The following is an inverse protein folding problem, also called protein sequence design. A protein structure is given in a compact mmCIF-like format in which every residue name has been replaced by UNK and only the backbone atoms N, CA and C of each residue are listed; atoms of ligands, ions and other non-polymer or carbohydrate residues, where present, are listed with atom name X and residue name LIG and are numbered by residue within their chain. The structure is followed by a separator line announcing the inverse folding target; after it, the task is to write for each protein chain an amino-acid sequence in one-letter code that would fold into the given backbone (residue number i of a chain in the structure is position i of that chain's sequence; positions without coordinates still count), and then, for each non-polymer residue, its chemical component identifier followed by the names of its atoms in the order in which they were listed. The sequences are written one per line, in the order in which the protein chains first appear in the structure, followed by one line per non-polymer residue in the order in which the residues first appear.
data_IF_023099178926
#
_entry.id   IF_023099178926
#
_cell.length_a   1.000
_cell.length_b   1.000
_cell.length_c   1.000
_cell.angle_alpha   90.00
_cell.angle_beta   90.00
_cell.angle_gamma   90.00
#
_symmetry.space_group_name_H-M   'P 1'
#
loop_
_entity.id
_entity.type
_entity.pdbx_description
1 polymer ?
#
# COMPACT_ATOMS: atom_id res chain seq x y z
N UNK A 1 34.05 19.01 -30.36
CA UNK A 1 33.63 17.90 -29.01
C UNK A 1 32.93 17.16 -29.33
N UNK A 2 33.94 15.82 -29.26
CA UNK A 2 33.08 14.49 -29.17
C UNK A 2 32.56 14.30 -27.97
N UNK A 3 30.82 14.13 -27.99
CA UNK A 3 29.97 13.56 -27.07
C UNK A 3 30.47 12.13 -27.08
N UNK A 4 30.62 11.38 -28.07
CA UNK A 4 30.62 10.34 -27.71
C UNK A 4 31.77 9.84 -26.49
N UNK A 5 33.26 10.19 -26.29
CA UNK A 5 34.11 10.03 -25.14
C UNK A 5 33.17 10.56 -23.77
N UNK A 6 32.83 11.12 -23.73
CA UNK A 6 32.01 11.68 -22.55
C UNK A 6 30.99 11.07 -22.61
N UNK A 7 30.41 10.32 -22.83
CA UNK A 7 29.10 8.73 -22.99
C UNK A 7 30.02 7.83 -22.77
N UNK A 8 31.24 7.63 -23.42
CA UNK A 8 31.78 6.25 -22.90
C UNK A 8 32.52 6.17 -21.70
N UNK A 9 33.13 7.15 -21.11
CA UNK A 9 33.79 7.64 -19.41
C UNK A 9 32.45 7.55 -18.61
N UNK A 10 31.32 8.02 -18.87
CA UNK A 10 30.48 8.04 -18.15
C UNK A 10 29.71 6.59 -18.12
N UNK A 11 29.87 6.52 -19.10
CA UNK A 11 28.70 5.22 -19.23
C UNK A 11 29.39 3.17 -18.62
N UNK A 12 30.93 3.84 -18.96
CA UNK A 12 31.54 2.69 -18.23
C UNK A 12 32.08 2.36 -16.50
N UNK A 13 32.09 3.21 -15.66
CA UNK A 13 32.40 3.63 -14.45
C UNK A 13 31.39 4.10 -13.40
N UNK A 14 29.95 4.88 -14.27
CA UNK A 14 29.11 5.08 -13.05
C UNK A 14 28.24 5.24 -13.73
N UNK A 15 27.26 4.22 -14.45
CA UNK A 15 26.16 3.77 -14.42
C UNK A 15 25.92 2.59 -14.01
N UNK A 16 26.58 1.61 -13.58
CA UNK A 16 26.81 0.51 -12.88
C UNK A 16 26.27 0.79 -11.52
N UNK A 17 27.02 1.09 -10.65
CA UNK A 17 26.27 1.87 -9.06
C UNK A 17 25.44 2.84 -9.26
N UNK A 18 24.95 3.54 -10.40
CA UNK A 18 24.16 4.44 -10.71
C UNK A 18 22.90 3.33 -10.83
N UNK A 19 22.56 2.64 -11.22
CA UNK A 19 21.75 1.96 -11.48
C UNK A 19 21.19 0.84 -10.55
N UNK A 20 22.37 0.00 -9.88
CA UNK A 20 22.51 -0.54 -8.25
C UNK A 20 21.67 0.54 -7.64
N UNK A 21 22.10 2.04 -7.21
CA UNK A 21 21.47 2.57 -6.68
C UNK A 21 19.79 3.35 -7.01
N UNK A 22 19.56 3.63 -8.28
CA UNK A 22 18.26 3.43 -8.93
C UNK A 22 17.23 2.75 -8.46
N UNK A 23 17.77 1.32 -7.95
CA UNK A 23 16.95 0.33 -7.56
C UNK A 23 16.59 0.07 -5.95
N UNK A 24 17.42 0.74 -5.43
CA UNK A 24 17.39 1.12 -3.94
C UNK A 24 16.24 2.21 -3.98
N UNK A 25 16.36 3.65 -4.74
CA UNK A 25 15.59 4.65 -4.60
C UNK A 25 13.73 3.90 -5.19
N UNK A 26 14.00 3.45 -6.03
CA UNK A 26 12.52 2.83 -6.39
C UNK A 26 12.13 1.74 -4.91
N UNK A 27 12.56 1.19 -4.17
CA UNK A 27 12.33 0.16 -3.41
C UNK A 27 12.07 1.28 -1.87
N UNK A 28 12.47 2.28 -2.10
CA UNK A 28 12.36 3.20 -0.78
C UNK A 28 10.97 4.12 -1.44
N UNK A 29 10.54 4.50 -2.19
CA UNK A 29 9.41 5.36 -2.59
C UNK A 29 7.70 4.82 -2.02
N UNK A 30 7.95 3.37 -1.46
CA UNK A 30 6.92 2.82 -1.11
C UNK A 30 6.74 2.75 0.45
N UNK A 31 7.92 2.99 1.00
CA UNK A 31 8.27 3.06 2.15
C UNK A 31 8.00 4.75 2.65
N UNK A 32 8.66 5.38 1.73
CA UNK A 32 8.22 6.70 2.31
C UNK A 32 6.98 7.47 2.05
N UNK A 33 6.00 6.69 1.01
CA UNK A 33 5.23 7.20 1.00
C UNK A 33 3.92 6.86 2.25
N UNK A 34 4.60 5.57 3.06
CA UNK A 34 3.41 5.16 3.76
C UNK A 34 3.97 5.40 5.19
N UNK A 35 5.09 5.81 4.87
CA UNK A 35 5.68 6.49 6.10
C UNK A 35 5.04 7.89 6.26
N UNK A 36 5.14 8.71 5.22
CA UNK A 36 4.49 9.87 4.75
C UNK A 36 3.11 9.93 5.78
N UNK A 37 2.11 9.25 4.30
CA UNK A 37 0.62 8.88 5.04
C UNK A 37 0.32 8.71 6.54
N UNK A 38 1.60 7.72 7.17
CA UNK A 38 1.24 7.28 8.57
C UNK A 38 1.47 8.79 9.94
N UNK A 39 2.49 9.65 8.96
CA UNK A 39 2.49 11.03 9.84
C UNK A 39 1.70 12.06 9.53
N UNK A 40 1.00 11.64 8.27
CA UNK A 40 -0.73 12.87 8.26
C UNK A 40 -1.61 12.29 8.65
N UNK A 41 -1.93 11.11 8.76
CA UNK A 41 -2.96 10.57 9.71
C UNK A 41 -2.73 11.34 11.15
N UNK A 42 -1.82 11.52 11.61
CA UNK A 42 -1.96 12.30 13.15
C UNK A 42 -2.54 13.23 13.13
N UNK A 43 -2.88 14.18 12.25
CA UNK A 43 -3.60 15.44 11.71
C UNK A 43 -4.97 15.26 11.14
N UNK A 44 -5.59 14.15 11.30
CA UNK A 44 -6.97 14.08 10.62
C UNK A 44 -7.47 14.49 12.06
N UNK A 45 -8.64 13.94 11.69
CA UNK A 45 -9.66 13.94 13.01
C UNK A 45 -9.47 13.02 13.41
N UNK A 46 -10.13 13.17 14.88
CA UNK A 46 -10.17 11.68 15.95
C UNK A 46 -11.68 11.69 16.13
N UNK A 47 -11.29 10.42 15.87
CA UNK A 47 -13.61 9.55 15.72
C UNK A 47 -13.28 8.34 16.59
N UNK A 48 -14.21 7.90 17.64
CA UNK A 48 -14.35 7.07 18.97
C UNK A 48 -15.12 6.39 18.30
N UNK A 49 -14.86 4.78 18.45
CA UNK A 49 -16.09 3.70 18.14
C UNK A 49 -17.16 3.63 19.57
N UNK A 50 -18.17 3.68 19.38
CA UNK A 50 -19.34 3.56 20.93
C UNK A 50 -18.85 2.01 21.13
N UNK A 51 -19.02 1.90 22.44
CA UNK A 51 -19.46 0.51 22.58
C UNK A 51 -20.45 -0.09 22.33
N UNK A 52 -20.07 -1.27 21.90
CA UNK A 52 -21.31 -2.09 20.79
C UNK A 52 -21.78 -1.67 19.37
N UNK A 53 -21.03 -0.50 19.03
CA UNK A 53 -21.04 -0.11 17.46
C UNK A 53 -20.14 -1.21 16.38
N UNK A 54 -19.14 -2.03 16.80
CA UNK A 54 -18.39 -3.01 16.12
C UNK A 54 -19.32 -4.48 16.43
N UNK A 55 -19.56 -5.07 15.64
CA UNK A 55 -20.43 -6.46 15.70
C UNK A 55 -19.45 -7.58 15.31
N UNK A 56 -18.72 -7.66 14.39
CA UNK A 56 -18.38 -8.62 13.72
C UNK A 56 -16.35 -7.88 13.21
N UNK A 57 -15.59 -7.89 14.01
CA UNK A 57 -14.34 -8.10 13.50
C UNK A 57 -13.68 -9.60 12.77
N UNK A 58 -12.99 -9.16 11.83
CA UNK A 58 -12.20 -9.86 10.92
C UNK A 58 -10.60 -9.92 10.58
N UNK A 59 -9.90 -10.44 11.10
CA UNK A 59 -8.47 -9.95 10.28
C UNK A 59 -8.40 -10.33 8.76
N UNK A 60 -8.17 -10.01 8.60
CA UNK A 60 -7.56 -9.80 6.51
C UNK A 60 -6.70 -9.67 5.79
N UNK A 61 -5.47 -9.28 6.88
CA UNK A 61 -4.11 -9.43 6.30
C UNK A 61 -3.79 -10.62 5.42
N UNK A 62 -4.29 -11.68 5.32
CA UNK A 62 -4.01 -12.68 4.04
C UNK A 62 -4.73 -12.75 3.10
N UNK A 63 -5.90 -11.64 2.83
CA UNK A 63 -7.07 -11.77 1.86
C UNK A 63 -6.10 -10.83 0.61
N UNK A 64 -5.28 -10.06 0.90
CA UNK A 64 -4.46 -9.35 -0.19
C UNK A 64 -3.27 -10.04 -0.85
N UNK A 65 -2.87 -11.31 -0.59
CA UNK A 65 -1.62 -11.86 -0.58
C UNK A 65 -2.09 -11.78 -2.32
N UNK A 66 -2.98 -12.71 -2.93
CA UNK A 66 -3.45 -13.74 -4.38
C UNK A 66 -3.45 -12.22 -4.81
N UNK A 67 -3.80 -11.20 -4.62
CA UNK A 67 -3.51 -10.08 -4.98
C UNK A 67 -2.29 -9.56 -6.12
N UNK A 68 -1.64 -9.39 -5.01
CA UNK A 68 -0.25 -9.01 -4.90
C UNK A 68 0.74 -9.91 -5.79
N UNK A 69 0.64 -11.18 -5.55
CA UNK A 69 1.09 -12.24 -6.58
C UNK A 69 0.99 -12.44 -7.94
N UNK A 70 -0.98 -11.82 -7.87
CA UNK A 70 -1.29 -11.35 -9.54
C UNK A 70 -0.45 -10.72 -10.47
N UNK A 71 -0.88 -9.24 -9.42
CA UNK A 71 0.76 -8.12 -9.99
C UNK A 71 1.99 -8.86 -10.01
N UNK A 72 2.44 -9.38 -9.16
CA UNK A 72 3.97 -9.79 -9.79
C UNK A 72 4.21 -10.50 -10.70
N UNK A 73 3.14 -11.74 -11.11
CA UNK A 73 3.48 -12.19 -12.10
C UNK A 73 2.93 -11.63 -13.51
N UNK A 74 1.98 -10.90 -13.37
CA UNK A 74 2.11 -9.82 -14.70
C UNK A 74 3.07 -8.70 -14.58
N UNK A 75 3.74 -8.45 -13.64
CA UNK A 75 4.84 -7.68 -14.45
C UNK A 75 5.97 -8.62 -14.45
N UNK A 76 6.29 -9.56 -13.86
CA UNK A 76 7.06 -10.78 -14.78
C UNK A 76 6.99 -11.25 -16.17
N UNK A 77 5.80 -10.88 -16.50
CA UNK A 77 5.22 -11.90 -17.68
C UNK A 77 5.98 -10.69 -19.07
N UNK A 78 5.94 -9.27 -18.38
CA UNK A 78 6.43 -8.18 -19.49
C UNK A 78 7.66 -8.31 -20.15
N UNK A 79 7.94 -8.48 -21.32
CA UNK A 79 9.39 -8.52 -22.07
C UNK A 79 10.05 -6.94 -22.28
N UNK A 80 11.19 -7.47 -21.67
CA UNK A 80 12.05 -6.66 -21.58
C UNK A 80 12.50 -5.36 -22.66
N UNK A 81 12.39 -3.95 -22.43
CA UNK A 81 12.34 -3.41 -23.23
C UNK A 81 11.10 -3.34 -24.09
N UNK A 82 9.76 -3.67 -23.77
CA UNK A 82 8.49 -3.34 -24.66
C UNK A 82 7.75 -1.83 -23.55
N UNK A 83 8.34 -1.32 -23.40
CA UNK A 83 7.86 -0.08 -22.83
C UNK A 83 6.36 0.24 -22.99
N UNK A 84 6.09 0.05 -24.29
CA UNK A 84 4.18 0.20 -24.88
C UNK A 84 3.59 -1.06 -24.03
N UNK A 85 3.99 -2.27 -23.68
CA UNK A 85 3.06 -3.37 -23.17
C UNK A 85 3.05 -2.93 -21.59
N UNK A 86 4.08 -2.53 -20.93
CA UNK A 86 4.45 -1.92 -19.87
C UNK A 86 3.19 -1.28 -19.68
N UNK A 87 3.23 0.35 -20.29
CA UNK A 87 1.88 1.27 -19.94
C UNK A 87 0.92 0.54 -19.66
N UNK A 88 0.77 -0.03 -21.22
CA UNK A 88 -0.89 -0.83 -21.46
C UNK A 88 -1.22 -1.52 -20.38
N UNK A 89 -0.19 -2.50 -19.80
CA UNK A 89 -0.73 -3.19 -18.37
C UNK A 89 -0.28 -1.94 -16.93
N UNK A 90 -0.39 -1.66 -17.56
CA UNK A 90 -0.01 -0.46 -15.97
C UNK A 90 -1.22 -0.28 -16.04
N UNK A 91 -1.63 0.46 -17.31
CA UNK A 91 -2.97 1.47 -17.28
C UNK A 91 -4.30 0.55 -17.13
N UNK A 92 -3.90 -0.65 -17.75
CA UNK A 92 -5.14 -1.67 -17.08
C UNK A 92 -5.27 -1.70 -15.43
N UNK A 93 -4.09 -1.94 -14.78
CA UNK A 93 -4.40 -2.50 -13.19
C UNK A 93 -4.95 -1.26 -13.29
N UNK A 94 -4.36 -0.08 -13.15
CA UNK A 94 -4.37 0.97 -12.84
C UNK A 94 -6.15 1.75 -12.73
N UNK A 95 -6.71 1.12 -13.80
CA UNK A 95 -7.98 1.16 -13.85
C UNK A 95 -8.51 0.27 -13.38
N UNK A 96 -8.50 -0.75 -13.26
CA UNK A 96 -9.46 -2.24 -12.75
C UNK A 96 -9.38 -1.79 -11.08
N UNK A 97 -7.77 -0.81 -10.44
CA UNK A 97 -7.68 -1.06 -9.23
C UNK A 97 -8.63 0.63 -8.75
N UNK A 98 -8.76 1.81 -9.47
CA UNK A 98 -9.54 2.81 -9.77
C UNK A 98 -11.03 2.49 -9.53
N UNK A 99 -11.24 1.60 -10.32
CA UNK A 99 -13.17 1.26 -10.71
C UNK A 99 -13.38 0.08 -9.37
N UNK A 100 -12.30 -0.54 -8.66
CA UNK A 100 -12.61 -1.38 -7.58
C UNK A 100 -13.31 -0.93 -5.94
N UNK A 101 -14.03 -1.36 -5.85
CA UNK A 101 -14.49 -1.11 -4.29
C UNK A 101 -13.79 -2.16 -3.37
N UNK A 102 -12.51 -2.75 -4.17
CA UNK A 102 -11.89 -3.43 -3.29
C UNK A 102 -11.00 -2.79 -1.68
N UNK A 103 -10.83 -3.02 -0.94
CA UNK A 103 -10.23 -2.46 -0.01
C UNK A 103 -8.66 -2.04 0.20
N UNK A 104 -7.99 -1.44 -0.17
CA UNK A 104 -6.21 -1.65 -0.23
C UNK A 104 -6.08 -1.43 0.38
N UNK A 105 -5.01 -2.67 0.67
CA UNK A 105 -4.30 -3.23 1.75
C UNK A 105 -2.62 -2.62 1.06
N UNK A 106 -2.10 -1.81 1.70
CA UNK A 106 -0.58 -1.79 1.48
C UNK A 106 0.24 -3.00 2.22
N UNK A 107 1.04 -3.32 1.81
CA UNK A 107 1.91 -4.54 2.56
C UNK A 107 3.03 -4.04 2.89
N UNK A 108 3.10 -2.34 2.46
CA UNK A 108 4.44 -1.82 3.61
C UNK A 108 3.61 -1.52 5.37
N UNK A 109 2.44 -1.24 5.34
CA UNK A 109 2.26 -1.49 7.01
C UNK A 109 2.76 -2.71 7.51
N UNK A 110 2.35 -3.70 6.84
CA UNK A 110 2.61 -4.60 7.51
C UNK A 110 3.69 -4.72 7.96
N UNK A 111 5.33 -4.78 7.19
CA UNK A 111 6.36 -3.91 7.63
C UNK A 111 6.39 -3.00 8.73
N UNK A 112 5.69 -1.85 9.14
CA UNK A 112 5.85 -1.86 9.92
C UNK A 112 5.13 -2.13 11.10
N UNK A 113 4.71 -3.00 11.35
CA UNK A 113 3.97 -3.82 12.62
C UNK A 113 2.90 -3.77 12.61
N UNK A 114 1.92 -2.58 11.31
CA UNK A 114 0.38 -2.61 11.21
C UNK A 114 -0.47 -3.77 11.24
N UNK A 115 -1.61 -4.20 11.44
CA UNK A 115 -2.83 -5.30 10.85
C UNK A 115 -3.85 -4.50 10.59
N UNK A 116 -4.06 -5.16 9.47
CA UNK A 116 -5.55 -4.60 9.04
C UNK A 116 -6.83 -5.45 9.85
N UNK A 117 -7.94 -4.79 9.75
CA UNK A 117 -8.93 -5.12 10.80
C UNK A 117 -10.21 -5.14 9.82
N UNK A 118 -11.33 -5.81 9.41
CA UNK A 118 -12.53 -5.59 8.97
C UNK A 118 -13.41 -5.62 9.72
N UNK A 119 -14.11 -4.24 10.55
CA UNK A 119 -15.06 -4.24 11.37
C UNK A 119 -16.37 -4.18 10.03
N UNK A 120 -17.32 -5.17 10.73
CA UNK A 120 -18.41 -4.42 10.48
C UNK A 120 -19.28 -3.68 12.15
N UNK A 121 -20.24 -2.73 11.42
CA UNK A 121 -20.84 -1.87 11.98
C UNK A 121 -22.11 -2.39 12.46
N UNK A 122 -23.00 -1.99 13.70
CA UNK A 122 -24.61 -2.44 13.83
C UNK A 122 -25.45 -1.91 12.15
N UNK A 123 -25.05 -1.11 11.70
CA UNK A 123 -25.69 0.22 10.46
C UNK A 123 -25.35 -1.54 9.33
N UNK A 124 -24.40 -2.09 9.51
CA UNK A 124 -24.12 -2.95 8.27
C UNK A 124 -23.08 -2.67 7.78
N UNK A 125 -22.21 -1.16 7.82
CA UNK A 125 -21.21 -0.97 7.06
C UNK A 125 -20.22 -1.60 7.85
N UNK A 126 -19.46 -1.51 6.53
CA UNK A 126 -17.85 -2.24 6.29
C UNK A 126 -16.81 -1.14 6.36
N UNK A 127 -15.76 -1.38 7.91
CA UNK A 127 -14.67 -0.77 7.74
C UNK A 127 -13.71 -1.20 8.03
N UNK A 128 -12.33 -0.58 7.57
CA UNK A 128 -11.06 -0.90 7.36
C UNK A 128 -10.49 -0.42 8.69
N UNK A 129 -10.14 -1.30 10.03
CA UNK A 129 -9.51 -0.70 11.15
C UNK A 129 -7.85 -1.10 10.56
N UNK A 130 -6.65 -0.18 10.83
CA UNK A 130 -5.46 -0.34 11.03
C UNK A 130 -4.66 0.28 11.99
N UNK A 131 -4.51 -0.83 12.90
CA UNK A 131 -3.60 -1.07 13.99
C UNK A 131 -2.32 -1.50 13.97
N UNK A 132 -2.01 -1.19 15.29
CA UNK A 132 -0.52 -1.99 15.82
C UNK A 132 -1.12 -3.17 16.65
N UNK A 133 -2.26 -2.47 17.50
CA UNK A 133 -3.04 -3.76 18.84
C UNK A 133 -3.37 -4.98 18.07
N UNK A 134 -3.54 -5.87 18.62
CA UNK A 134 -4.29 -7.48 18.02
C UNK A 134 -5.23 -6.96 19.15
N UNK A 135 -6.23 -6.90 18.26
CA UNK A 135 -8.28 -7.41 18.23
C UNK A 135 -8.24 -8.39 17.88
N UNK A 136 -8.86 -9.52 19.10
CA UNK A 136 -9.49 -10.44 19.41
C UNK A 136 -11.00 -10.45 18.83
N UNK A 137 -11.64 -9.36 19.66
CA UNK A 137 -13.26 -9.67 19.76
C UNK A 137 -13.45 -8.29 19.16
N UNK A 138 -14.98 -8.31 18.79
CA UNK A 138 -15.20 -6.69 18.53
C UNK A 138 -15.21 -5.76 19.67
N UNK A 139 -15.52 -6.14 21.06
CA UNK A 139 -16.12 -5.18 22.30
C UNK A 139 -14.38 -4.51 22.59
N UNK A 140 -13.19 -5.45 22.10
CA UNK A 140 -11.83 -4.69 22.12
C UNK A 140 -11.59 -3.74 20.97
N UNK A 141 -11.76 -3.52 20.39
CA UNK A 141 -12.29 -1.97 19.50
C UNK A 141 -13.14 -0.92 19.76
N UNK A 142 -14.14 -1.09 21.16
CA UNK A 142 -14.53 -0.36 22.10
C UNK A 142 -14.03 0.72 22.58
N UNK A 143 -14.06 1.91 22.92
CA UNK A 143 -13.40 3.12 23.06
C UNK A 143 -11.89 3.31 23.07
N UNK A 144 -11.72 3.25 21.53
CA UNK A 144 -9.91 3.61 21.07
C UNK A 144 -10.27 4.35 20.24
N UNK A 145 -9.51 5.61 20.59
CA UNK A 145 -9.73 6.62 19.53
C UNK A 145 -9.10 6.31 18.42
N UNK A 146 -9.75 6.92 17.28
CA UNK A 146 -9.13 6.10 15.84
C UNK A 146 -8.76 7.51 15.51
N UNK A 147 -7.85 7.54 13.66
CA UNK A 147 -7.52 8.87 12.81
C UNK A 147 -8.40 8.17 11.84
N UNK A 148 -9.51 9.16 11.18
CA UNK A 148 -10.37 8.63 10.49
C UNK A 148 -9.54 8.92 9.00
N UNK A 149 -9.18 8.10 8.31
CA UNK A 149 -8.24 8.49 7.11
C UNK A 149 -9.01 8.84 6.00
N UNK A 150 -10.08 8.06 5.65
CA UNK A 150 -11.81 8.04 4.90
C UNK A 150 -13.15 7.76 5.27
N UNK A 151 -13.99 7.75 4.62
CA UNK A 151 -15.05 7.23 5.20
C UNK A 151 -15.40 6.01 5.46
N UNK A 152 -14.17 5.28 5.39
CA UNK A 152 -14.35 3.34 5.34
C UNK A 152 -13.18 3.02 5.86
N UNK A 153 -11.86 3.87 6.23
CA UNK A 153 -10.63 3.33 6.49
C UNK A 153 -10.66 4.56 8.04
N UNK A 154 -10.22 3.55 9.16
CA UNK A 154 -9.74 3.99 10.54
C UNK A 154 -8.30 3.63 11.03
#
# INVERSE_FOLDING_TARGET
LDLTWFYRVISNHWIEPISKLSLLFYFLIPFIATATVLWLSKYLGKDEFKQGEVKELEYVNDNFLPSYLGYFFVALSIPDNNLFLLFVMYGIIFLLVSCSKSFYFNPVFFLFGYRFYQAKTESGLLLVLISKQEFRTPQSVSSIAVYRINNFTF
#
